data_IF_853674431557
#
_entry.id   IF_853674431557
#
_cell.length_a   1.000
_cell.length_b   1.000
_cell.length_c   1.000
_cell.angle_alpha   90.00
_cell.angle_beta   90.00
_cell.angle_gamma   90.00
#
_symmetry.space_group_name_H-M   'P 1'
#
loop_
_entity.id
_entity.type
_entity.pdbx_description
1 polymer ?
#
# COMPACT_ATOMS: atom_id res chain seq x y z
N UNK A 1 -25.25 -13.40 37.19
CA UNK A 1 -23.73 -13.21 35.82
C UNK A 1 -24.11 -11.76 35.49
N UNK A 2 -23.89 -10.61 36.74
CA UNK A 2 -24.85 -9.92 37.01
C UNK A 2 -23.59 -8.63 36.43
N UNK A 3 -22.54 -8.79 36.87
CA UNK A 3 -21.12 -7.92 36.74
C UNK A 3 -20.44 -8.19 35.60
N UNK A 4 -20.80 -9.31 34.19
CA UNK A 4 -20.12 -9.31 33.29
C UNK A 4 -20.31 -8.07 32.17
N UNK A 5 -19.58 -7.15 32.24
CA UNK A 5 -19.47 -5.53 31.28
C UNK A 5 -19.58 -5.82 30.09
N UNK A 6 -18.93 -7.02 29.42
CA UNK A 6 -19.23 -7.66 28.45
C UNK A 6 -20.33 -8.60 27.62
N UNK A 7 -21.41 -8.80 28.46
CA UNK A 7 -22.22 -9.22 28.08
C UNK A 7 -22.20 -10.72 27.94
N UNK A 8 -21.12 -11.48 27.91
CA UNK A 8 -21.06 -13.09 27.61
C UNK A 8 -19.99 -12.97 26.24
N UNK A 9 -20.03 -12.06 25.71
CA UNK A 9 -19.95 -12.34 24.01
C UNK A 9 -18.04 -12.42 24.12
N UNK A 10 -17.26 -12.02 25.22
CA UNK A 10 -16.05 -12.54 25.03
C UNK A 10 -15.40 -14.01 25.71
N UNK A 11 -16.30 -14.86 25.73
CA UNK A 11 -16.45 -15.87 26.90
C UNK A 11 -16.36 -16.08 28.01
N UNK A 12 -16.13 -17.27 28.93
CA UNK A 12 -15.95 -17.51 30.26
C UNK A 12 -14.42 -17.05 30.90
N UNK A 13 -13.52 -17.01 30.01
CA UNK A 13 -11.74 -16.89 30.23
C UNK A 13 -11.68 -15.54 30.94
N UNK A 14 -12.45 -15.13 31.97
CA UNK A 14 -12.24 -13.76 32.45
C UNK A 14 -10.52 -13.82 32.72
N UNK A 15 -9.61 -14.30 33.09
CA UNK A 15 -8.39 -14.13 33.56
C UNK A 15 -7.17 -14.55 32.10
N UNK A 16 -7.80 -14.19 31.24
CA UNK A 16 -6.87 -14.21 29.76
C UNK A 16 -6.61 -12.47 29.83
N UNK A 17 -7.44 -11.64 30.18
CA UNK A 17 -8.16 -10.11 30.38
C UNK A 17 -7.69 -9.15 31.84
N UNK A 18 -8.10 -9.75 32.50
CA UNK A 18 -8.11 -9.07 33.83
C UNK A 18 -7.37 -10.15 34.55
N UNK A 19 -7.21 -9.41 35.75
CA UNK A 19 -6.66 -9.67 37.17
C UNK A 19 -7.51 -9.39 38.25
N UNK A 20 -8.00 -10.59 39.20
CA UNK A 20 -8.56 -10.70 40.43
C UNK A 20 -9.08 -9.77 41.19
N UNK A 21 -7.27 -8.87 41.23
CA UNK A 21 -6.91 -8.03 42.03
C UNK A 21 -7.25 -6.35 41.29
N UNK A 22 -7.62 -6.59 39.88
CA UNK A 22 -7.77 -5.30 38.98
C UNK A 22 -8.41 -5.95 37.94
N UNK A 23 -9.89 -5.39 37.97
CA UNK A 23 -11.02 -5.36 37.01
C UNK A 23 -11.25 -4.23 36.08
N UNK A 24 -10.51 -3.07 36.30
CA UNK A 24 -10.52 -2.16 35.53
C UNK A 24 -8.93 -2.23 34.65
N UNK A 25 -8.16 -2.43 34.72
CA UNK A 25 -7.05 -2.68 34.36
C UNK A 25 -7.10 -4.04 33.44
N UNK A 26 -7.14 -3.81 31.83
CA UNK A 26 -6.62 -5.18 31.10
C UNK A 26 -5.08 -5.50 31.03
N UNK A 27 -4.89 -6.84 31.21
CA UNK A 27 -3.31 -7.25 30.44
C UNK A 27 -3.35 -7.72 29.77
N UNK A 28 -4.20 -7.30 28.74
CA UNK A 28 -4.04 -8.07 27.05
C UNK A 28 -2.92 -7.51 26.31
N UNK A 29 -2.44 -8.53 25.99
CA UNK A 29 -1.16 -8.07 25.07
C UNK A 29 -1.66 -8.36 23.06
N UNK A 30 -1.27 -7.30 22.93
CA UNK A 30 -1.68 -7.16 21.08
C UNK A 30 -0.71 -8.08 20.84
N UNK A 31 0.74 -7.82 20.83
CA UNK A 31 1.38 -8.53 20.11
C UNK A 31 1.08 -10.00 19.84
N UNK A 32 0.34 -10.80 20.96
CA UNK A 32 -0.62 -12.12 20.97
C UNK A 32 -1.86 -12.08 19.89
N UNK A 33 -1.94 -11.38 19.54
CA UNK A 33 -3.34 -11.11 18.87
C UNK A 33 -2.86 -10.34 17.12
N UNK A 34 -4.41 -10.63 16.61
CA UNK A 34 -4.63 -9.75 15.43
C UNK A 34 -3.87 -8.93 14.79
N UNK A 35 -3.83 -7.80 15.76
CA UNK A 35 -2.78 -6.46 15.41
C UNK A 35 -2.12 -6.06 16.64
N UNK A 36 -0.95 -6.25 15.81
CA UNK A 36 -0.02 -6.27 16.91
C UNK A 36 0.35 -4.36 16.75
N UNK A 37 0.65 -3.57 17.85
CA UNK A 37 0.55 -2.62 17.68
C UNK A 37 2.22 -1.94 17.46
N UNK A 38 2.45 -1.56 16.37
CA UNK A 38 3.61 -1.22 15.59
C UNK A 38 3.78 0.25 15.32
N UNK A 39 5.17 1.35 16.04
CA UNK A 39 5.06 2.20 15.85
C UNK A 39 4.14 3.31 16.10
N UNK A 40 3.46 4.10 15.48
CA UNK A 40 2.48 5.16 16.29
C UNK A 40 1.46 4.86 17.13
N UNK A 41 1.13 3.59 16.67
CA UNK A 41 -0.37 2.51 17.34
C UNK A 41 0.34 2.25 18.95
N UNK A 42 1.44 2.62 19.26
CA UNK A 42 1.68 2.14 20.55
C UNK A 42 0.96 3.07 21.75
N UNK A 43 1.12 4.42 20.66
CA UNK A 43 0.41 5.26 22.05
C UNK A 43 -0.60 5.90 22.26
N UNK A 44 -1.78 5.29 21.36
CA UNK A 44 -3.02 5.45 21.13
C UNK A 44 -3.82 4.59 22.23
N UNK A 45 -4.61 5.57 22.28
CA UNK A 45 -5.38 5.24 24.01
C UNK A 45 -6.24 3.86 23.80
N UNK A 46 -6.85 2.87 24.39
CA UNK A 46 -7.59 2.11 23.67
C UNK A 46 -8.91 2.00 23.46
N UNK A 47 -9.78 3.56 24.00
CA UNK A 47 -10.88 3.56 23.38
C UNK A 47 -11.12 4.82 22.23
N UNK A 48 -9.82 5.32 21.28
CA UNK A 48 -9.98 5.75 20.18
C UNK A 48 -10.19 4.21 18.98
N UNK A 49 -9.86 2.99 19.28
CA UNK A 49 -10.02 1.84 18.79
C UNK A 49 -11.31 1.37 19.03
N UNK A 50 -11.34 1.11 20.03
CA UNK A 50 -12.25 0.14 21.17
C UNK A 50 -13.25 0.94 21.44
N UNK A 51 -14.26 1.18 20.96
CA UNK A 51 -14.80 2.27 20.95
C UNK A 51 -16.60 1.44 21.94
N UNK A 52 -16.36 0.25 22.05
CA UNK A 52 -17.32 -0.02 22.76
C UNK A 52 -16.61 -1.11 23.86
N UNK A 53 -17.34 -1.46 24.70
CA UNK A 53 -16.35 -2.52 25.81
C UNK A 53 -16.31 -4.25 25.58
N UNK A 54 -16.74 -3.81 24.31
CA UNK A 54 -16.72 -5.66 23.69
C UNK A 54 -15.15 -6.01 23.37
N UNK A 55 -14.39 -4.25 22.55
CA UNK A 55 -13.17 -5.12 22.12
C UNK A 55 -12.57 -5.83 21.02
N UNK A 56 -13.95 -7.04 20.86
CA UNK A 56 -13.57 -7.51 19.67
C UNK A 56 -14.20 -7.19 18.43
N UNK A 57 -14.95 -5.97 18.10
CA UNK A 57 -15.80 -5.59 17.14
C UNK A 57 -15.15 -4.20 16.20
N UNK A 58 -13.67 -4.05 16.69
CA UNK A 58 -12.81 -3.21 15.84
C UNK A 58 -12.07 -3.67 14.69
N UNK A 59 -12.70 -3.21 13.51
CA UNK A 59 -11.96 -3.36 12.49
C UNK A 59 -10.81 -2.56 12.09
N UNK A 60 -9.21 -3.83 11.56
CA UNK A 60 -8.09 -3.30 11.82
C UNK A 60 -7.54 -2.80 10.44
N UNK A 61 -8.63 -2.74 9.65
CA UNK A 61 -8.21 -1.89 8.43
C UNK A 61 -7.76 -0.82 8.23
N UNK A 62 -6.64 -0.41 7.56
CA UNK A 62 -5.76 1.03 7.72
C UNK A 62 -6.86 1.87 7.85
N UNK A 63 -7.74 1.76 6.30
CA UNK A 63 -9.07 2.85 5.90
C UNK A 63 -10.06 3.38 6.56
N UNK A 64 -10.28 2.52 7.77
CA UNK A 64 -11.03 2.09 8.95
C UNK A 64 -10.92 3.06 10.16
N UNK A 65 -9.72 3.99 9.85
CA UNK A 65 -9.38 5.05 10.81
C UNK A 65 -8.71 6.11 10.01
N UNK A 66 -7.71 5.71 9.15
CA UNK A 66 -7.13 6.90 8.39
C UNK A 66 -8.13 7.17 6.49
N UNK A 67 -9.05 7.18 6.98
CA UNK A 67 -9.53 7.53 5.33
C UNK A 67 -9.65 8.92 5.27
N UNK A 68 -9.17 9.36 6.44
CA UNK A 68 -9.44 11.29 6.02
C UNK A 68 -7.54 11.53 5.88
N UNK A 69 -7.07 10.71 6.09
CA UNK A 69 -5.39 10.86 6.07
C UNK A 69 -5.17 10.39 4.63
N UNK A 70 -5.87 9.92 4.06
CA UNK A 70 -5.41 8.86 2.69
C UNK A 70 -5.07 10.21 1.66
N UNK A 71 -3.52 10.38 1.52
CA UNK A 71 -3.27 11.67 0.27
C UNK A 71 -3.95 10.91 -1.48
N UNK A 72 -4.20 10.06 -1.32
CA UNK A 72 -4.66 9.35 -2.69
C UNK A 72 -5.90 9.16 -2.49
N UNK A 73 -6.64 9.70 -1.61
CA UNK A 73 -8.35 9.84 -1.88
C UNK A 73 -9.26 8.47 -2.12
N UNK A 74 -8.24 7.44 -1.80
CA UNK A 74 -8.80 5.99 -1.88
C UNK A 74 -8.43 5.22 -3.19
N UNK A 75 -7.57 6.13 -4.05
CA UNK A 75 -7.00 5.65 -5.54
C UNK A 75 -6.47 4.27 -6.01
N UNK A 76 -5.90 3.73 -4.48
CA UNK A 76 -5.21 2.51 -4.91
C UNK A 76 -5.62 1.51 -3.57
N UNK A 77 -7.10 1.96 -3.47
CA UNK A 77 -7.88 0.93 -2.95
C UNK A 77 -7.48 1.06 -0.96
N UNK A 78 -7.72 -0.06 -0.14
CA UNK A 78 -7.94 -0.13 1.12
C UNK A 78 -6.81 -0.45 1.40
N UNK A 79 -5.90 -0.66 0.97
CA UNK A 79 -5.10 -1.74 1.47
C UNK A 79 -3.74 -1.16 0.97
N UNK A 80 -3.39 -0.35 2.32
CA UNK A 80 -2.51 0.75 2.23
C UNK A 80 -1.03 -0.32 2.76
N UNK A 81 -1.45 -1.45 3.30
CA UNK A 81 -0.04 -2.38 3.48
C UNK A 81 0.79 -2.87 2.44
N UNK A 82 0.30 -2.66 1.07
CA UNK A 82 1.05 -2.92 -0.45
C UNK A 82 2.61 -1.94 -0.54
N UNK A 83 2.13 -1.15 0.17
CA UNK A 83 3.03 0.09 -0.32
C UNK A 83 3.41 0.72 0.97
N UNK A 84 2.98 0.65 1.97
CA UNK A 84 3.64 1.69 3.29
C UNK A 84 2.99 0.72 4.54
N UNK A 85 4.53 1.37 5.27
CA UNK A 85 5.01 0.39 6.65
C UNK A 85 4.42 1.02 7.69
N UNK A 86 3.12 0.52 8.63
CA UNK A 86 2.52 0.94 10.05
C UNK A 86 3.65 1.55 10.96
N UNK A 87 5.07 0.98 10.93
CA UNK A 87 6.21 1.56 11.48
C UNK A 87 6.29 3.13 11.23
N UNK A 88 6.15 3.25 10.53
CA UNK A 88 6.71 4.40 9.94
C UNK A 88 6.22 4.15 8.15
N UNK A 89 5.12 5.64 7.99
CA UNK A 89 4.54 5.29 7.03
C UNK A 89 5.32 6.35 5.27
N UNK A 90 6.28 7.11 6.06
CA UNK A 90 7.06 7.81 5.43
C UNK A 90 7.88 6.36 4.58
N UNK A 91 8.20 5.69 5.33
CA UNK A 91 8.97 4.18 4.80
C UNK A 91 7.91 3.48 3.90
N UNK A 92 7.60 3.57 2.66
CA UNK A 92 6.99 2.40 1.38
C UNK A 92 7.67 2.50 0.33
N UNK A 93 7.26 0.66 0.12
CA UNK A 93 8.24 0.32 -0.95
C UNK A 93 6.86 -0.72 -1.46
N UNK A 94 7.04 -0.40 -2.80
CA UNK A 94 6.67 -0.72 -3.69
C UNK A 94 6.92 -1.32 -4.83
N UNK A 95 6.98 -2.41 -5.20
CA UNK A 95 7.83 -3.34 -6.28
C UNK A 95 7.04 -3.29 -7.63
N UNK A 96 7.30 -2.31 -8.49
CA UNK A 96 6.55 -2.50 -9.77
C UNK A 96 6.93 -3.43 -10.96
N UNK A 97 8.21 -4.43 -10.21
CA UNK A 97 8.55 -5.62 -10.77
C UNK A 97 7.60 -6.78 -10.66
N UNK A 98 6.64 -6.45 -9.67
CA UNK A 98 5.70 -7.31 -9.63
C UNK A 98 4.27 -7.37 -9.78
N UNK A 99 4.37 -6.41 -10.70
CA UNK A 99 3.36 -5.75 -12.06
C UNK A 99 3.37 -6.08 -13.66
N UNK A 100 2.28 -5.47 -14.30
CA UNK A 100 2.37 -6.02 -15.80
C UNK A 100 3.19 -4.76 -16.63
N UNK A 101 4.22 -3.74 -15.27
CA UNK A 101 4.87 -3.00 -15.63
C UNK A 101 5.89 -2.72 -15.15
N UNK A 102 6.77 -3.58 -14.54
CA UNK A 102 8.41 -3.33 -14.27
C UNK A 102 8.85 -2.54 -15.06
N UNK A 103 9.55 -1.50 -14.02
CA UNK A 103 10.64 -0.33 -14.46
C UNK A 103 11.46 -0.76 -14.77
N UNK A 104 12.34 -0.49 -15.80
CA UNK A 104 13.55 -0.65 -15.85
C UNK A 104 14.62 0.70 -16.65
N UNK A 105 15.64 0.48 -16.74
CA UNK A 105 16.70 1.50 -17.23
C UNK A 105 16.30 2.60 -16.51
N UNK A 106 16.14 4.10 -17.47
CA UNK A 106 15.78 5.39 -16.79
C UNK A 106 15.08 5.41 -15.55
N UNK A 107 13.77 4.62 -16.19
CA UNK A 107 12.31 4.63 -15.96
C UNK A 107 12.79 4.06 -14.09
N UNK A 108 13.64 3.34 -13.65
CA UNK A 108 13.83 2.63 -12.35
C UNK A 108 13.51 4.03 -11.14
N UNK A 109 13.88 4.90 -11.77
CA UNK A 109 14.21 6.05 -10.77
C UNK A 109 13.16 7.31 -10.77
N UNK A 110 12.17 6.79 -11.67
CA UNK A 110 10.80 7.59 -11.71
C UNK A 110 9.97 7.89 -10.26
N UNK A 111 9.97 9.11 -10.07
CA UNK A 111 9.25 9.04 -8.74
C UNK A 111 7.11 8.77 -9.22
N UNK A 112 7.09 8.23 -8.45
CA UNK A 112 5.59 7.65 -8.56
C UNK A 112 4.47 8.81 -9.41
N UNK A 113 4.77 9.78 -8.93
CA UNK A 113 3.93 11.39 -9.45
C UNK A 113 4.09 11.44 -11.18
N UNK A 114 5.31 11.15 -11.21
CA UNK A 114 5.52 11.32 -12.66
C UNK A 114 4.41 10.36 -13.72
N UNK A 115 3.77 9.58 -13.51
CA UNK A 115 3.14 9.04 -13.97
C UNK A 115 2.08 8.75 -13.24
N UNK A 116 1.62 8.79 -11.92
CA UNK A 116 0.38 8.90 -11.12
C UNK A 116 -0.05 10.08 -10.54
N UNK A 117 -0.35 10.73 -11.87
CA UNK A 117 -1.36 12.07 -11.19
C UNK A 117 -2.52 12.05 -10.94
N UNK A 118 -3.15 13.05 -10.18
CA UNK A 118 -4.24 13.55 -10.00
C UNK A 118 -5.21 13.46 -11.28
N UNK A 119 -6.33 12.50 -11.01
CA UNK A 119 -7.23 12.33 -11.92
C UNK A 119 -7.03 10.78 -12.68
N UNK A 120 -5.66 10.15 -12.46
CA UNK A 120 -5.36 8.94 -12.87
C UNK A 120 -5.71 7.70 -12.13
N UNK A 121 -5.96 6.92 -12.80
CA UNK A 121 -6.36 5.55 -11.76
C UNK A 121 -5.10 5.26 -11.39
N UNK A 122 -4.97 3.40 -10.68
CA UNK A 122 -3.54 3.17 -10.41
C UNK A 122 -3.67 2.51 -11.59
N UNK A 123 -4.11 1.58 -12.14
CA UNK A 123 -3.39 0.76 -14.00
C UNK A 123 -3.94 2.25 -14.94
N UNK A 124 -2.49 2.39 -15.86
CA UNK A 124 -1.60 3.11 -16.32
C UNK A 124 -1.56 2.15 -17.72
N UNK A 125 -1.79 3.10 -19.08
CA UNK A 125 -0.76 2.64 -20.08
C UNK A 125 0.25 2.50 -20.32
N UNK A 126 0.78 1.33 -20.52
CA UNK A 126 2.27 0.84 -21.06
C UNK A 126 2.65 1.46 -21.88
N UNK A 127 2.66 1.57 -23.08
CA UNK A 127 2.81 2.27 -24.19
C UNK A 127 3.63 3.43 -24.22
N UNK A 128 4.44 3.43 -24.76
CA UNK A 128 5.87 4.61 -24.62
C UNK A 128 5.10 5.45 -25.29
N UNK A 129 4.48 5.83 -26.32
CA UNK A 129 3.51 6.84 -26.65
C UNK A 129 2.81 7.34 -25.68
N UNK A 130 1.77 6.65 -24.75
CA UNK A 130 1.30 7.50 -23.59
C UNK A 130 2.10 8.88 -22.45
N UNK A 131 3.20 8.76 -22.77
CA UNK A 131 4.00 9.84 -22.03
C UNK A 131 5.01 10.21 -22.58
N UNK A 132 5.33 9.50 -23.54
CA UNK A 132 6.53 10.30 -24.89
C UNK A 132 6.11 10.41 -26.44
N UNK A 133 4.42 10.79 -26.01
CA UNK A 133 4.00 11.50 -27.78
C UNK A 133 4.67 12.70 -28.33
N UNK A 134 5.08 13.29 -27.00
CA UNK A 134 5.50 15.32 -27.33
C UNK A 134 7.26 14.47 -27.61
N UNK A 135 7.77 13.47 -27.29
CA UNK A 135 8.91 13.19 -27.66
C UNK A 135 9.62 12.85 -28.37
N UNK A 136 8.63 12.49 -29.14
CA UNK A 136 8.46 11.28 -30.73
C UNK A 136 8.98 12.29 -31.98
N UNK A 137 10.32 12.47 -32.32
CA UNK A 137 11.14 13.01 -33.42
C UNK A 137 11.05 12.55 -34.76
N UNK A 138 9.95 11.84 -34.65
CA UNK A 138 9.63 10.83 -35.58
C UNK A 138 8.60 11.67 -36.50
N UNK A 139 7.34 12.04 -35.60
CA UNK A 139 6.27 12.62 -35.86
C UNK A 139 5.18 11.86 -36.47
N UNK A 140 5.60 10.43 -35.53
CA UNK A 140 4.54 9.13 -35.71
C UNK A 140 4.96 7.96 -36.68
N UNK A 141 5.66 8.53 -37.72
CA UNK A 141 6.54 8.14 -38.92
C UNK A 141 6.73 6.77 -38.87
N UNK A 142 7.09 5.87 -37.51
CA UNK A 142 7.41 4.66 -37.10
C UNK A 142 5.77 3.92 -36.21
N UNK A 143 5.10 4.87 -36.35
CA UNK A 143 4.17 4.40 -35.27
C UNK A 143 4.40 4.39 -33.82
N UNK A 144 3.69 3.40 -33.21
CA UNK A 144 3.57 3.76 -31.65
C UNK A 144 4.68 2.39 -31.22
N UNK A 145 5.23 1.78 -31.63
CA UNK A 145 6.21 0.22 -31.35
C UNK A 145 7.53 0.47 -31.10
N UNK A 146 7.55 2.07 -29.84
CA UNK A 146 9.42 2.22 -30.03
C UNK A 146 10.03 1.39 -29.91
N UNK A 147 9.82 0.65 -28.84
CA UNK A 147 10.58 -0.62 -28.37
C UNK A 147 11.19 -1.55 -29.11
N UNK A 148 11.03 -1.38 -30.77
CA UNK A 148 11.41 -1.83 -31.47
C UNK A 148 12.65 -1.76 -32.02
N UNK A 149 13.12 -0.55 -31.99
CA UNK A 149 14.25 0.34 -31.67
C UNK A 149 14.75 0.46 -30.62
N UNK A 150 13.66 1.41 -29.76
CA UNK A 150 14.56 2.05 -28.53
C UNK A 150 14.54 1.59 -27.23
N UNK A 151 15.12 1.25 -26.15
CA UNK A 151 15.49 1.12 -24.99
C UNK A 151 14.66 1.67 -24.19
N UNK A 152 14.41 1.07 -22.60
CA UNK A 152 14.28 1.77 -21.77
C UNK A 152 15.40 3.07 -20.60
N UNK A 153 16.28 2.24 -21.23
CA UNK A 153 17.79 3.03 -20.77
C UNK A 153 17.94 4.52 -21.46
N UNK A 154 18.11 4.59 -22.76
CA UNK A 154 18.22 5.58 -23.44
C UNK A 154 17.36 5.47 -24.63
N UNK A 155 16.63 6.94 -25.01
CA UNK A 155 16.03 6.76 -26.45
C UNK A 155 17.13 6.95 -27.71
N UNK A 156 18.25 7.61 -27.36
CA UNK A 156 19.33 7.85 -28.28
C UNK A 156 20.04 6.50 -28.81
N UNK A 157 19.94 5.32 -27.37
CA UNK A 157 20.47 4.12 -27.65
C UNK A 157 19.48 3.86 -28.61
N UNK A 158 19.32 3.31 -29.96
CA UNK A 158 19.01 2.29 -31.04
C UNK A 158 19.51 0.97 -30.82
N UNK A 159 19.23 -0.12 -30.52
CA UNK A 159 19.22 -1.24 -30.97
C UNK A 159 18.19 -2.08 -32.03
N UNK A 160 18.61 -1.94 -33.27
CA UNK A 160 17.54 -2.22 -34.70
C UNK A 160 18.24 -4.16 -33.83
N UNK A 161 16.85 -4.73 -33.57
CA UNK A 161 16.66 -5.77 -33.64
C UNK A 161 17.05 -6.66 -35.52
N UNK A 162 18.26 -6.59 -35.55
CA UNK A 162 18.82 -7.34 -37.12
C UNK A 162 18.07 -8.98 -36.68
N UNK A 163 17.20 -9.33 -37.33
CA UNK A 163 16.91 -10.48 -37.33
C UNK A 163 17.96 -11.61 -37.56
N UNK A 164 18.60 -11.80 -36.97
CA UNK A 164 19.74 -12.91 -37.31
C UNK A 164 20.86 -13.20 -36.38
N UNK A 165 20.78 -12.69 -35.35
CA UNK A 165 22.53 -12.62 -34.75
C UNK A 165 21.67 -13.15 -33.39
N UNK A 166 22.04 -14.57 -32.89
CA UNK A 166 22.03 -15.43 -31.48
C UNK A 166 23.64 -15.30 -31.16
N UNK A 167 23.78 -15.13 -29.21
CA UNK A 167 24.41 -14.96 -28.58
C UNK A 167 26.06 -14.99 -28.87
#
# INVERSE_FOLDING_TARGET
MDDDVHQTRLGRQCGNCHREQDWKTSTHNHDLGGFPLIGGHRQVACGDCHRTQLFADTDSACSSCHRKDDAHAGRYGADCGRCHVARDWQIWDFDHGSTAFALSGAHERARCASCHRPGTGPTLSRQCASCHAQDDVHDGGFGRRCARCHTTTSFSEVTPRVSGQTP
#
